data_IF_143293451065
#
_entry.id   IF_143293451065
#
_cell.length_a   1.000
_cell.length_b   1.000
_cell.length_c   1.000
_cell.angle_alpha   90.00
_cell.angle_beta   90.00
_cell.angle_gamma   90.00
#
_symmetry.space_group_name_H-M   'P 1'
#
loop_
_entity.id
_entity.type
_entity.pdbx_description
1 polymer ?
#
# COMPACT_ATOMS: atom_id res chain seq x y z
N UNK A 1 -14.72 -3.43 4.83
CA UNK A 1 -14.85 -3.99 3.82
C UNK A 1 -15.10 -2.05 3.22
N UNK A 2 -16.11 -1.32 3.87
CA UNK A 2 -16.85 -0.32 2.90
C UNK A 2 -15.54 0.68 2.64
N UNK A 3 -14.48 1.10 3.55
CA UNK A 3 -13.41 1.95 3.13
C UNK A 3 -12.36 1.86 1.76
N UNK A 4 -12.70 0.44 1.56
CA UNK A 4 -11.84 -0.14 0.01
C UNK A 4 -12.98 0.15 -0.69
N UNK A 5 -14.13 0.03 -0.93
CA UNK A 5 -14.98 0.41 -1.95
C UNK A 5 -15.16 1.26 -1.99
N UNK A 6 -15.26 2.91 -0.63
CA UNK A 6 -15.17 4.19 -1.23
C UNK A 6 -13.55 4.94 -1.89
N UNK A 7 -12.87 4.03 -1.57
CA UNK A 7 -11.25 4.92 -2.13
C UNK A 7 -11.53 4.12 -3.59
N UNK A 8 -12.12 3.04 -3.57
CA UNK A 8 -12.22 2.58 -5.46
C UNK A 8 -13.12 2.87 -6.37
N UNK A 9 -14.09 3.28 -5.69
CA UNK A 9 -15.49 4.54 -6.21
C UNK A 9 -14.96 5.97 -6.22
N UNK A 10 -14.11 6.68 -5.37
CA UNK A 10 -13.59 8.33 -5.71
C UNK A 10 -11.90 7.91 -6.84
N UNK A 11 -11.10 6.96 -6.92
CA UNK A 11 -10.20 6.70 -8.05
C UNK A 11 -11.09 6.40 -9.65
N UNK A 12 -12.33 5.52 -9.72
CA UNK A 12 -13.09 5.61 -10.43
C UNK A 12 -13.89 7.02 -11.29
N UNK A 13 -14.21 7.69 -10.26
CA UNK A 13 -14.69 8.92 -10.48
C UNK A 13 -13.38 9.75 -11.39
N UNK A 14 -12.40 9.78 -10.44
CA UNK A 14 -11.32 10.75 -10.76
C UNK A 14 -11.13 10.24 -12.39
N UNK A 15 -10.64 9.01 -12.55
CA UNK A 15 -10.58 8.10 -13.56
C UNK A 15 -11.20 8.60 -15.37
N UNK A 16 -12.63 8.58 -14.14
CA UNK A 16 -13.58 8.36 -15.50
C UNK A 16 -13.67 9.86 -15.98
N UNK A 17 -13.67 10.82 -14.93
CA UNK A 17 -14.47 11.72 -15.39
C UNK A 17 -13.46 13.43 -15.33
N UNK A 18 -12.55 13.25 -14.65
CA UNK A 18 -11.05 14.10 -14.16
C UNK A 18 -9.86 13.94 -14.98
N UNK A 19 -10.15 13.10 -15.98
CA UNK A 19 -8.98 12.69 -16.70
C UNK A 19 -9.06 12.24 -18.20
N UNK A 20 -8.31 12.65 -19.09
CA UNK A 20 -8.37 12.17 -20.27
C UNK A 20 -7.86 10.42 -20.37
N UNK A 21 -7.53 9.89 -22.03
CA UNK A 21 -7.06 8.48 -22.60
C UNK A 21 -6.17 8.82 -22.03
N UNK A 22 -4.98 9.67 -21.57
CA UNK A 22 -3.79 9.87 -21.58
C UNK A 22 -3.28 10.07 -20.14
N UNK A 23 -4.27 9.84 -19.31
CA UNK A 23 -4.39 9.89 -17.78
C UNK A 23 -3.95 11.14 -17.06
N UNK A 24 -3.85 12.08 -18.05
CA UNK A 24 -3.65 13.50 -17.32
C UNK A 24 -4.89 14.44 -16.84
N UNK A 25 -5.43 15.25 -16.46
CA UNK A 25 -6.04 15.92 -15.82
C UNK A 25 -6.27 16.62 -17.58
N UNK A 26 -8.14 16.43 -17.15
CA UNK A 26 -8.69 17.36 -18.02
C UNK A 26 -8.57 18.94 -17.38
N UNK A 27 -8.62 19.42 -18.22
CA UNK A 27 -8.32 21.41 -18.06
C UNK A 27 -10.04 22.18 -17.69
N UNK A 28 -10.67 21.58 -18.61
CA UNK A 28 -12.10 22.15 -18.40
C UNK A 28 -12.84 21.35 -17.13
N UNK A 29 -13.41 22.21 -16.71
CA UNK A 29 -14.53 21.95 -14.98
C UNK A 29 -15.40 20.82 -16.23
N UNK A 30 -15.64 19.71 -15.58
CA UNK A 30 -16.19 18.25 -15.70
C UNK A 30 -17.43 18.31 -15.04
N UNK A 31 -18.69 17.95 -16.00
CA UNK A 31 -20.43 18.19 -15.95
C UNK A 31 -19.87 16.60 -14.90
N UNK A 32 -21.21 17.51 -13.97
CA UNK A 32 -21.87 16.74 -12.41
C UNK A 32 -22.52 14.86 -13.06
N UNK A 33 -22.23 14.05 -12.45
CA UNK A 33 -22.43 12.92 -13.22
C UNK A 33 -23.59 13.03 -12.77
N UNK A 34 -24.87 13.14 -13.34
CA UNK A 34 -25.92 13.12 -12.85
C UNK A 34 -26.75 11.57 -12.90
N UNK A 35 -25.81 10.38 -13.23
CA UNK A 35 -26.18 9.08 -12.87
C UNK A 35 -26.15 8.71 -11.49
N UNK A 36 -24.74 9.55 -10.42
CA UNK A 36 -24.61 9.55 -9.37
C UNK A 36 -25.47 10.66 -8.42
N UNK A 37 -26.42 11.32 -8.36
CA UNK A 37 -26.92 12.27 -8.03
C UNK A 37 -27.54 11.64 -6.51
N UNK A 38 -27.88 10.62 -6.60
CA UNK A 38 -28.15 9.85 -5.21
C UNK A 38 -27.35 9.62 -4.03
N UNK A 39 -25.76 9.19 -4.48
CA UNK A 39 -24.35 9.58 -3.81
C UNK A 39 -23.55 10.74 -3.43
N UNK A 40 -23.55 11.73 -4.08
CA UNK A 40 -22.81 13.06 -4.48
C UNK A 40 -23.60 14.15 -4.75
N UNK A 41 -24.23 15.23 -4.13
CA UNK A 41 -24.78 16.03 -4.66
C UNK A 41 -23.76 17.06 -5.33
N UNK A 42 -24.02 18.13 -6.11
CA UNK A 42 -23.38 19.44 -7.10
C UNK A 42 -22.54 19.98 -5.89
N UNK A 43 -22.61 19.90 -4.46
CA UNK A 43 -21.60 20.88 -4.01
C UNK A 43 -20.26 19.90 -3.81
N UNK A 44 -20.92 18.93 -3.41
CA UNK A 44 -19.91 17.64 -2.90
C UNK A 44 -19.21 17.76 -4.03
N UNK A 45 -19.69 17.62 -5.55
CA UNK A 45 -18.55 17.33 -6.44
C UNK A 45 -17.99 18.33 -7.22
N UNK A 46 -18.19 19.61 -7.16
CA UNK A 46 -17.48 20.91 -6.87
C UNK A 46 -16.41 20.76 -6.22
N UNK A 47 -16.69 20.38 -4.94
CA UNK A 47 -15.14 20.06 -3.48
C UNK A 47 -14.42 19.04 -3.86
N UNK A 48 -14.73 18.18 -4.48
CA UNK A 48 -14.20 16.97 -4.72
C UNK A 48 -13.50 17.32 -6.26
N UNK A 49 -13.80 18.11 -7.22
CA UNK A 49 -13.07 18.47 -8.34
C UNK A 49 -12.37 19.14 -8.22
N UNK A 50 -12.09 20.40 -6.75
CA UNK A 50 -11.73 21.08 -6.67
C UNK A 50 -10.24 20.56 -6.03
N UNK A 51 -10.72 19.62 -4.53
CA UNK A 51 -9.65 18.29 -4.21
C UNK A 51 -8.88 18.05 -4.87
N UNK A 52 -9.09 17.80 -6.08
CA UNK A 52 -8.19 16.87 -6.70
C UNK A 52 -7.13 17.48 -7.86
N UNK A 53 -7.84 18.61 -8.08
CA UNK A 53 -6.71 19.32 -9.00
C UNK A 53 -5.65 20.40 -7.72
N UNK A 54 -6.47 20.67 -6.23
CA UNK A 54 -4.82 20.80 -5.48
C UNK A 54 -3.98 20.41 -6.10
N UNK A 55 -2.69 21.41 -6.29
CA UNK A 55 -1.63 20.99 -6.42
C UNK A 55 -0.83 20.11 -5.19
N UNK A 56 -1.26 20.87 -3.98
CA UNK A 56 -0.30 20.02 -2.32
C UNK A 56 -1.24 18.42 -3.12
N UNK A 57 -2.31 18.34 -3.04
CA UNK A 57 -3.23 16.65 -2.91
C UNK A 57 -2.40 16.59 -4.34
N UNK A 58 -1.83 16.49 -5.17
CA UNK A 58 -1.15 15.81 -6.65
C UNK A 58 -0.03 15.23 -5.95
N UNK A 59 0.47 16.63 -4.80
CA UNK A 59 2.45 16.62 -4.58
C UNK A 59 2.57 14.97 -3.65
N UNK A 60 1.04 15.18 -2.91
CA UNK A 60 1.40 14.07 -1.43
C UNK A 60 1.20 12.92 -2.25
N UNK A 61 -0.07 12.85 -2.65
CA UNK A 61 -0.71 11.58 -4.26
C UNK A 61 0.61 11.21 -5.15
N UNK A 62 1.19 11.53 -5.44
CA UNK A 62 2.49 11.47 -6.44
C UNK A 62 3.76 10.88 -5.48
N UNK A 63 4.11 11.44 -3.86
CA UNK A 63 5.24 10.66 -3.18
C UNK A 63 4.65 9.59 -3.11
N UNK A 64 3.62 9.34 -2.05
CA UNK A 64 2.71 7.85 -1.88
C UNK A 64 2.96 7.10 -2.77
N UNK A 65 2.77 7.13 -4.07
CA UNK A 65 2.75 6.12 -4.90
C UNK A 65 3.86 5.92 -5.65
N UNK A 66 4.79 6.63 -5.52
CA UNK A 66 6.66 6.23 -5.34
C UNK A 66 6.83 5.52 -4.16
N UNK A 67 6.69 5.82 -3.11
CA UNK A 67 7.18 5.60 -2.02
C UNK A 67 6.28 4.02 -1.33
N UNK A 68 5.38 3.92 -2.49
CA UNK A 68 4.41 2.51 -2.68
C UNK A 68 4.92 1.57 -3.51
N UNK A 69 5.47 2.00 -4.56
CA UNK A 69 6.21 1.37 -5.95
C UNK A 69 7.61 1.04 -5.19
N UNK A 70 8.00 2.15 -4.72
CA UNK A 70 9.58 1.59 -3.93
C UNK A 70 10.02 1.88 -2.58
N UNK A 71 9.04 0.37 -2.21
CA UNK A 71 9.25 0.59 -0.58
C UNK A 71 10.94 0.30 0.13
N UNK A 72 11.73 1.01 0.75
CA UNK A 72 12.75 0.47 1.40
C UNK A 72 13.53 -0.81 1.60
N UNK A 73 12.24 -1.47 2.47
CA UNK A 73 12.60 -2.45 2.66
C UNK A 73 11.28 -3.89 2.48
N UNK A 74 11.82 -4.23 1.10
CA UNK A 74 10.85 -5.13 0.31
C UNK A 74 10.08 -6.37 0.84
N UNK A 75 9.11 -6.46 0.88
CA UNK A 75 8.21 -7.74 1.87
C UNK A 75 8.38 -9.15 0.76
N UNK A 76 9.22 -10.28 0.90
CA UNK A 76 8.93 -11.53 -0.06
C UNK A 76 8.22 -12.17 0.38
N UNK A 77 7.46 -12.75 1.05
CA UNK A 77 6.44 -13.48 1.57
C UNK A 77 5.25 -13.38 0.46
N UNK A 78 5.45 -12.42 -0.41
CA UNK A 78 3.70 -11.66 -1.59
C UNK A 78 2.73 -11.56 -0.69
N UNK A 79 1.80 -12.19 -0.25
CA UNK A 79 0.53 -11.94 0.11
C UNK A 79 0.17 -12.16 1.15
N UNK A 80 1.43 -13.57 1.69
CA UNK A 80 1.24 -13.90 3.56
C UNK A 80 1.65 -12.67 4.16
N UNK A 81 0.92 -12.17 5.28
CA UNK A 81 1.40 -11.15 6.28
C UNK A 81 1.99 -11.68 7.60
N UNK A 82 2.52 -10.62 8.38
CA UNK A 82 3.33 -10.79 8.87
C UNK A 82 2.81 -12.17 10.50
N UNK A 83 1.40 -11.88 10.66
CA UNK A 83 0.73 -12.47 11.47
C UNK A 83 0.72 -14.00 11.16
N UNK A 84 0.44 -14.36 9.62
CA UNK A 84 0.47 -15.75 9.28
C UNK A 84 1.99 -16.22 8.97
N UNK A 85 2.61 -15.26 8.50
CA UNK A 85 4.18 -15.86 8.39
C UNK A 85 4.71 -16.62 9.98
N UNK A 86 4.56 -15.53 10.97
CA UNK A 86 4.60 -15.91 12.44
C UNK A 86 3.77 -17.47 13.00
N UNK A 87 2.41 -17.57 12.37
CA UNK A 87 1.54 -18.82 12.57
C UNK A 87 3.00 -19.95 11.62
N UNK A 88 2.51 -19.88 11.02
CA UNK A 88 3.69 -20.66 10.04
C UNK A 88 4.85 -20.79 10.81
N UNK A 89 5.47 -20.12 10.72
CA UNK A 89 6.62 -20.82 11.28
C UNK A 89 6.93 -21.30 13.25
N UNK A 90 5.71 -21.04 13.59
CA UNK A 90 5.80 -21.74 14.61
C UNK A 90 4.74 -23.17 14.89
N UNK A 91 4.29 -23.33 13.72
CA UNK A 91 3.52 -24.82 13.20
C UNK A 91 4.84 -25.31 12.40
N UNK A 92 5.96 -24.98 11.91
CA UNK A 92 6.73 -25.66 11.75
C UNK A 92 7.72 -25.62 12.87
N UNK A 93 8.19 -25.19 13.25
CA UNK A 93 8.86 -25.41 14.74
C UNK A 93 8.46 -26.27 15.54
N UNK A 94 7.18 -26.57 15.63
CA UNK A 94 6.75 -27.16 16.53
C UNK A 94 6.73 -26.29 18.03
N UNK A 95 6.67 -25.09 17.79
CA UNK A 95 6.85 -24.50 18.87
C UNK A 95 5.96 -23.99 20.17
N UNK A 96 5.97 -24.14 21.09
CA UNK A 96 5.18 -24.06 21.99
C UNK A 96 4.63 -22.31 22.34
N UNK A 97 5.61 -21.80 22.06
CA UNK A 97 6.05 -20.33 21.89
C UNK A 97 4.72 -19.45 21.24
N UNK A 98 3.98 -18.70 22.37
CA UNK A 98 2.77 -17.92 21.56
C UNK A 98 3.20 -16.83 20.35
N UNK A 99 4.81 -16.45 20.53
CA UNK A 99 4.99 -15.05 18.86
C UNK A 99 6.37 -15.28 19.23
N UNK A 100 6.69 -14.82 18.00
CA UNK A 100 8.22 -15.09 17.98
C UNK A 100 8.67 -13.77 17.99
N UNK A 101 9.90 -13.07 18.02
CA UNK A 101 10.67 -12.07 18.59
C UNK A 101 10.55 -11.54 17.18
N UNK A 102 10.15 -10.35 17.28
CA UNK A 102 9.98 -9.33 15.83
C UNK A 102 11.38 -9.53 14.92
N UNK A 103 12.71 -9.25 15.53
CA UNK A 103 13.64 -9.59 14.64
C UNK A 103 13.80 -10.51 13.50
N UNK A 104 13.47 -11.92 14.14
CA UNK A 104 13.14 -13.18 13.69
C UNK A 104 12.11 -13.01 12.31
N UNK A 105 10.26 -12.57 12.78
CA UNK A 105 9.97 -12.33 11.81
C UNK A 105 10.45 -11.64 10.69
N UNK A 106 10.62 -10.38 10.97
CA UNK A 106 10.99 -9.14 9.90
C UNK A 106 12.40 -9.90 8.85
N UNK A 107 13.45 -10.71 9.19
CA UNK A 107 14.60 -11.70 8.50
C UNK A 107 13.88 -12.81 7.93
N UNK A 108 12.66 -13.42 8.62
CA UNK A 108 12.17 -14.42 7.66
C UNK A 108 11.20 -13.30 6.24
N UNK A 109 11.06 -12.52 6.72
CA UNK A 109 9.76 -11.72 5.94
C UNK A 109 11.10 -11.25 4.63
N UNK A 110 12.43 -10.98 4.52
CA UNK A 110 13.15 -10.33 3.46
C UNK A 110 13.83 -11.53 3.06
N UNK A 111 13.45 -13.07 3.27
CA UNK A 111 14.32 -14.09 2.62
C UNK A 111 13.63 -14.36 1.49
N UNK A 112 14.02 -14.53 0.25
CA UNK A 112 13.15 -14.89 -0.83
C UNK A 112 12.90 -15.92 -1.03
N UNK A 113 12.26 -16.90 -2.14
CA UNK A 113 11.93 -17.85 -1.99
C UNK A 113 13.16 -19.14 -2.61
N UNK A 114 14.31 -18.29 -3.31
CA UNK A 114 15.74 -19.20 -3.29
C UNK A 114 16.77 -19.28 -2.43
N UNK A 115 16.33 -18.18 -1.14
CA UNK A 115 17.03 -18.03 0.44
C UNK A 115 17.56 -16.83 0.13
N UNK A 116 17.50 -15.85 -0.81
CA UNK A 116 18.00 -14.45 -1.36
C UNK A 116 17.76 -13.32 -0.43
N UNK A 117 18.51 -12.43 0.22
CA UNK A 117 18.42 -11.18 0.73
C UNK A 117 19.23 -10.35 -0.02
N UNK A 118 18.24 -9.27 -0.46
CA UNK A 118 18.68 -8.14 -1.07
C UNK A 118 19.91 -7.29 -0.64
N UNK A 119 20.89 -6.98 -0.73
CA UNK A 119 22.18 -6.09 -0.78
C UNK A 119 21.89 -4.88 0.07
N UNK A 120 20.95 -3.95 0.11
CA UNK A 120 20.24 -2.68 0.22
C UNK A 120 19.60 -3.01 2.13
N UNK A 121 19.54 -4.77 2.56
CA UNK A 121 19.08 -4.81 3.88
C UNK A 121 20.04 -6.20 4.14
N UNK A 122 21.16 -6.15 3.61
CA UNK A 122 21.85 -7.18 4.53
C UNK A 122 22.29 -6.44 5.54
N UNK A 123 22.46 -5.51 5.94
CA UNK A 123 23.18 -5.13 7.39
C UNK A 123 22.58 -5.14 8.22
N UNK A 124 20.91 -4.90 7.97
CA UNK A 124 19.77 -5.20 9.17
C UNK A 124 19.32 -6.70 9.11
N UNK A 125 19.47 -7.29 8.21
CA UNK A 125 19.30 -9.11 8.39
C UNK A 125 20.56 -9.73 8.86
N UNK A 126 21.83 -8.81 9.60
CA UNK A 126 22.67 -9.54 10.06
C UNK A 126 22.88 -9.11 11.36
N UNK A 127 22.32 -8.12 11.74
CA UNK A 127 21.97 -6.89 12.93
C UNK A 127 20.79 -8.41 13.33
N UNK A 128 19.87 -8.04 12.89
CA UNK A 128 18.79 -9.53 13.55
C UNK A 128 19.38 -10.98 13.83
N UNK A 129 20.12 -11.35 13.11
CA UNK A 129 20.98 -12.65 13.48
C UNK A 129 21.91 -12.44 14.60
N UNK A 130 22.80 -11.28 14.84
CA UNK A 130 23.38 -11.78 15.90
C UNK A 130 22.58 -10.88 17.20
N UNK A 131 21.19 -10.59 16.70
CA UNK A 131 20.25 -10.66 18.06
C UNK A 131 19.65 -12.01 18.31
N UNK A 132 19.89 -12.94 17.46
CA UNK A 132 19.06 -14.26 17.66
C UNK A 132 20.11 -15.17 18.49
N UNK A 133 21.21 -14.41 18.50
CA UNK A 133 22.42 -15.45 19.23
C UNK A 133 22.81 -14.67 20.72
N UNK A 134 22.27 -14.11 21.14
CA UNK A 134 22.13 -13.34 22.35
C UNK A 134 20.68 -14.21 23.20
#
# INVERSE_FOLDING_TARGET
MAGKRHRGWRTFLTNKYLKDKENFFVEYDPEYPVKYAIFITEEEWVAFVAQRRDENFKKVSATNRERASNPTYAYKKGRLGYARLEEKILDETKSDATSLPPHVLWKEARVGKDGTVRDDVQHIYDECETLSQR
#
